data_IF_613310505571
#
_entry.id   IF_613310505571
#
_cell.length_a   1.000
_cell.length_b   1.000
_cell.length_c   1.000
_cell.angle_alpha   90.00
_cell.angle_beta   90.00
_cell.angle_gamma   90.00
#
_symmetry.space_group_name_H-M   'P 1'
#
loop_
_entity.id
_entity.type
_entity.pdbx_description
1 polymer ?
#
# COMPACT_ATOMS: atom_id res chain seq x y z
N UNK A 1 63.83 -17.87 5.19
CA UNK A 1 62.23 -18.09 5.33
C UNK A 1 61.46 -16.99 5.23
N UNK A 2 60.47 -15.73 3.82
CA UNK A 2 60.19 -14.84 4.86
C UNK A 2 58.67 -14.76 4.72
N UNK A 3 58.53 -13.32 5.49
CA UNK A 3 57.17 -13.18 6.07
C UNK A 3 56.25 -12.47 4.56
N UNK A 4 55.10 -12.46 4.26
CA UNK A 4 54.60 -12.15 3.51
C UNK A 4 54.07 -10.72 4.30
N UNK A 5 54.10 -9.24 3.25
CA UNK A 5 53.29 -8.35 3.84
C UNK A 5 52.10 -8.33 3.93
N UNK A 6 51.64 -7.52 4.80
CA UNK A 6 49.97 -7.42 4.72
C UNK A 6 49.34 -6.62 3.08
N UNK A 7 48.52 -7.18 3.43
CA UNK A 7 47.33 -6.31 2.29
C UNK A 7 46.24 -5.54 3.12
N UNK A 8 46.07 -4.13 2.94
CA UNK A 8 45.14 -3.91 3.95
C UNK A 8 43.97 -3.40 2.67
N UNK A 9 42.66 -4.20 2.76
CA UNK A 9 41.49 -3.97 2.04
C UNK A 9 40.98 -2.84 2.96
N UNK A 10 40.58 -2.09 2.16
CA UNK A 10 39.80 -1.05 2.96
C UNK A 10 37.87 -1.51 2.13
N UNK A 11 37.68 -2.02 3.50
CA UNK A 11 36.30 -2.16 2.63
C UNK A 11 35.73 -0.66 3.63
N UNK A 12 34.73 -0.49 2.53
CA UNK A 12 33.41 0.65 2.90
C UNK A 12 31.80 -0.12 3.17
N UNK A 13 32.00 0.04 4.12
CA UNK A 13 30.78 -0.49 5.15
C UNK A 13 29.66 0.62 5.08
N UNK A 14 28.68 0.03 4.30
CA UNK A 14 27.34 0.71 4.06
C UNK A 14 26.95 -0.05 5.22
N UNK A 15 26.50 1.08 6.20
CA UNK A 15 26.15 0.41 7.54
C UNK A 15 24.34 0.64 6.96
N UNK A 16 23.71 -0.68 6.62
CA UNK A 16 22.28 -1.17 6.54
C UNK A 16 21.83 -0.92 8.15
N UNK A 17 21.26 -0.33 8.74
CA UNK A 17 21.03 0.16 10.03
C UNK A 17 19.64 -0.71 10.11
N UNK A 18 19.67 -1.92 10.60
CA UNK A 18 18.31 -2.89 10.42
C UNK A 18 17.49 -2.33 11.80
N UNK A 19 17.01 -1.32 11.70
CA UNK A 19 15.73 -1.22 12.76
C UNK A 19 15.31 -2.39 13.20
N UNK A 20 15.20 -2.81 13.71
CA UNK A 20 14.57 -4.17 14.49
C UNK A 20 13.05 -3.70 14.90
N UNK A 21 12.09 -4.50 13.62
CA UNK A 21 10.58 -4.26 13.43
C UNK A 21 9.77 -4.24 14.59
N UNK A 22 9.45 -2.76 14.62
CA UNK A 22 8.91 -2.45 16.34
C UNK A 22 7.55 -2.96 15.41
N UNK A 23 6.87 -4.16 16.40
CA UNK A 23 5.49 -4.43 16.05
C UNK A 23 4.88 -3.49 17.18
N UNK A 24 4.41 -2.66 16.22
CA UNK A 24 3.04 -1.49 17.26
C UNK A 24 2.41 -2.16 17.00
N UNK A 25 2.37 -2.67 18.69
CA UNK A 25 1.24 -3.07 19.41
C UNK A 25 1.04 -2.40 20.66
N UNK A 26 0.45 -1.10 20.54
CA UNK A 26 0.15 -0.05 21.01
C UNK A 26 -1.80 0.27 21.24
N UNK A 27 -1.90 -0.34 22.23
CA UNK A 27 -3.62 -0.07 22.21
C UNK A 27 -3.34 1.31 22.33
N UNK A 28 -3.88 2.46 22.10
CA UNK A 28 -4.26 3.86 22.62
C UNK A 28 -4.89 4.08 23.86
N UNK A 29 -4.79 4.59 25.05
CA UNK A 29 -5.46 5.23 25.84
C UNK A 29 -6.50 6.06 25.52
N UNK A 30 -7.64 6.70 26.03
CA UNK A 30 -7.92 8.05 25.38
C UNK A 30 -7.49 8.94 26.07
N UNK A 31 -6.82 10.04 24.95
CA UNK A 31 -6.54 11.31 25.89
C UNK A 31 -7.56 12.27 25.67
N UNK A 32 -8.26 12.62 26.52
CA UNK A 32 -8.89 13.92 26.73
C UNK A 32 -8.53 14.75 25.58
N UNK A 33 -9.47 15.25 24.39
CA UNK A 33 -8.99 16.30 23.90
C UNK A 33 -9.33 17.77 24.25
N UNK A 34 -8.18 18.47 24.37
CA UNK A 34 -8.09 19.78 24.62
C UNK A 34 -8.35 20.40 23.65
N UNK A 35 -8.98 21.09 23.19
CA UNK A 35 -9.42 22.64 22.17
C UNK A 35 -8.36 23.52 22.90
N UNK A 36 -7.53 23.93 22.52
CA UNK A 36 -6.80 25.14 22.32
C UNK A 36 -7.06 26.29 20.89
N UNK A 37 -8.06 27.22 21.10
CA UNK A 37 -8.69 27.73 19.97
C UNK A 37 -7.05 29.04 20.34
N UNK A 38 -6.31 29.10 18.73
CA UNK A 38 -5.63 30.11 18.97
C UNK A 38 -5.40 30.74 17.82
N UNK A 39 -6.30 31.72 17.83
CA UNK A 39 -6.46 32.79 16.55
C UNK A 39 -4.41 33.08 16.59
N UNK A 40 -3.53 33.21 15.48
CA UNK A 40 -2.48 33.53 15.31
C UNK A 40 -2.91 34.10 13.71
N UNK A 41 -2.84 35.69 13.76
CA UNK A 41 -2.67 36.38 12.68
C UNK A 41 -1.46 36.74 12.77
N UNK A 42 -0.66 36.73 11.18
CA UNK A 42 0.98 36.99 11.03
C UNK A 42 0.84 36.83 9.80
N UNK A 43 0.41 38.17 9.39
CA UNK A 43 0.59 38.84 7.76
C UNK A 43 2.10 38.39 7.29
N UNK A 44 2.82 37.80 6.06
CA UNK A 44 3.85 38.34 5.30
C UNK A 44 4.50 36.75 5.57
N UNK A 45 4.15 35.42 4.96
CA UNK A 45 5.05 34.48 4.66
C UNK A 45 4.86 34.45 3.25
N UNK A 46 6.39 33.90 2.58
CA UNK A 46 6.23 33.71 1.01
C UNK A 46 5.73 32.18 0.75
N UNK A 47 5.15 32.18 0.31
CA UNK A 47 4.20 30.92 -0.50
C UNK A 47 5.28 29.59 -0.60
N UNK A 48 4.87 28.65 0.35
CA UNK A 48 5.65 27.43 0.55
C UNK A 48 6.09 26.96 -0.95
N UNK A 49 7.25 26.28 -0.96
CA UNK A 49 7.09 25.53 -2.23
C UNK A 49 5.39 24.83 -2.77
N UNK A 50 5.12 24.56 -4.12
CA UNK A 50 3.70 24.46 -4.16
C UNK A 50 4.35 22.20 -3.63
N UNK A 51 3.55 21.97 -2.60
CA UNK A 51 3.21 20.67 -2.69
C UNK A 51 2.89 19.68 -3.76
N UNK A 52 2.59 18.46 -3.64
CA UNK A 52 1.79 17.32 -4.71
C UNK A 52 0.26 18.36 -4.71
N UNK A 53 -0.32 18.43 -6.08
CA UNK A 53 -1.45 18.48 -5.74
C UNK A 53 -2.56 17.94 -5.20
N UNK A 54 -3.03 18.30 -3.97
CA UNK A 54 -4.69 17.61 -3.22
C UNK A 54 -3.59 17.32 -2.12
N UNK A 55 -2.55 16.87 -2.00
CA UNK A 55 -1.88 16.66 -0.60
C UNK A 55 -1.95 18.11 -0.16
N UNK A 56 -2.36 17.41 1.56
CA UNK A 56 -2.28 18.28 2.85
C UNK A 56 -0.72 18.29 3.19
N UNK A 57 -0.06 19.36 3.54
CA UNK A 57 1.28 19.33 4.09
C UNK A 57 1.23 19.41 5.71
N UNK A 58 2.05 18.29 6.11
CA UNK A 58 2.02 18.36 7.81
C UNK A 58 3.66 18.24 7.90
N UNK A 59 3.59 19.20 9.14
CA UNK A 59 5.55 19.13 9.91
C UNK A 59 5.66 18.64 11.00
N UNK A 60 6.74 18.10 10.96
CA UNK A 60 7.46 17.31 12.63
C UNK A 60 8.86 17.94 12.70
N UNK A 61 8.75 18.90 14.00
CA UNK A 61 10.40 19.36 14.24
C UNK A 61 10.88 18.24 14.65
N UNK A 62 11.94 17.98 14.13
CA UNK A 62 12.92 16.56 13.86
C UNK A 62 14.79 16.99 14.48
N UNK A 63 15.10 16.70 15.29
CA UNK A 63 16.56 17.49 15.80
C UNK A 63 16.16 19.06 15.83
N UNK A 64 17.89 19.13 14.85
CA UNK A 64 17.73 20.80 14.38
C UNK A 64 17.19 21.11 12.93
N UNK A 65 15.98 20.50 12.44
CA UNK A 65 15.53 20.16 11.14
C UNK A 65 14.36 19.69 11.22
N UNK A 66 13.75 19.53 10.41
CA UNK A 66 11.95 19.12 10.39
C UNK A 66 11.87 18.08 9.29
N UNK A 67 10.97 17.34 9.63
CA UNK A 67 10.28 16.38 8.61
C UNK A 67 9.28 16.41 8.32
N UNK A 68 8.80 16.85 6.35
CA UNK A 68 7.71 17.03 5.96
C UNK A 68 7.07 15.49 5.51
N UNK A 69 5.36 16.13 5.96
CA UNK A 69 4.80 14.74 4.68
C UNK A 69 3.40 15.11 4.07
N UNK A 70 3.58 14.85 3.28
CA UNK A 70 2.46 14.86 2.24
C UNK A 70 1.37 14.10 2.21
N UNK A 71 -0.11 14.14 2.19
CA UNK A 71 -1.34 13.28 2.52
C UNK A 71 -2.23 13.65 2.13
N UNK A 72 -3.22 13.04 2.05
CA UNK A 72 -4.85 13.22 1.98
C UNK A 72 -5.10 13.75 3.08
N UNK A 73 -5.96 14.56 3.17
CA UNK A 73 -6.56 15.05 4.45
C UNK A 73 -6.81 14.51 5.27
N UNK A 74 -7.69 13.29 4.51
CA UNK A 74 -8.52 12.14 6.03
C UNK A 74 -7.84 11.31 5.97
N UNK A 75 -6.22 11.11 5.77
CA UNK A 75 -5.28 10.24 6.81
C UNK A 75 -4.68 10.88 7.43
N UNK A 76 -5.00 12.01 8.22
CA UNK A 76 -3.93 12.51 9.49
C UNK A 76 -3.97 11.86 10.49
N UNK A 77 -4.65 10.87 10.92
CA UNK A 77 -4.47 9.80 12.00
C UNK A 77 -3.44 8.88 11.38
N UNK A 78 -3.47 8.86 10.57
CA UNK A 78 -2.35 8.02 9.83
C UNK A 78 -0.83 8.31 9.87
N UNK A 79 -0.66 10.13 9.63
CA UNK A 79 0.41 10.58 9.78
C UNK A 79 0.75 11.06 10.81
N UNK A 80 -0.45 11.13 12.16
CA UNK A 80 0.12 11.61 13.31
C UNK A 80 0.83 10.22 14.05
N UNK A 81 0.37 9.02 13.73
CA UNK A 81 0.99 7.52 14.29
C UNK A 81 2.67 7.48 13.15
N UNK A 82 2.54 8.36 12.11
CA UNK A 82 3.71 8.06 11.42
C UNK A 82 5.01 8.98 12.44
N UNK A 83 4.19 10.13 12.62
CA UNK A 83 4.95 11.05 13.38
C UNK A 83 5.32 10.78 14.98
N UNK A 84 4.38 9.93 15.40
CA UNK A 84 4.68 9.68 16.68
C UNK A 84 6.29 8.10 16.70
N UNK A 85 5.89 7.30 15.63
CA UNK A 85 7.09 6.46 15.02
C UNK A 85 8.23 7.35 15.17
N UNK A 86 8.20 8.73 14.68
CA UNK A 86 9.67 9.32 14.13
C UNK A 86 10.08 9.79 15.52
N UNK A 87 9.14 10.59 16.15
CA UNK A 87 9.23 11.04 18.07
C UNK A 87 10.04 10.04 18.57
N UNK A 88 9.29 8.52 18.63
CA UNK A 88 10.56 7.65 19.20
C UNK A 88 12.05 7.56 18.96
N UNK A 89 11.64 7.51 17.33
CA UNK A 89 13.13 7.25 16.89
C UNK A 89 13.87 8.61 17.13
N UNK A 90 13.37 9.99 17.44
CA UNK A 90 14.37 10.90 18.12
C UNK A 90 14.64 10.84 19.48
N UNK A 91 13.86 10.02 20.37
CA UNK A 91 13.87 9.97 21.76
C UNK A 91 14.87 9.06 21.71
N UNK A 92 15.05 7.94 20.98
CA UNK A 92 16.01 6.97 20.69
C UNK A 92 17.47 7.60 20.66
N UNK A 93 17.60 8.97 19.99
CA UNK A 93 18.69 9.44 19.50
C UNK A 93 18.82 9.13 18.23
N UNK A 94 18.03 8.46 17.11
CA UNK A 94 18.35 8.42 15.80
C UNK A 94 18.13 9.34 14.93
N UNK A 95 19.28 9.53 14.17
CA UNK A 95 19.70 10.65 13.34
C UNK A 95 18.68 9.77 12.08
N UNK A 96 17.71 10.86 11.45
CA UNK A 96 17.21 10.93 9.91
C UNK A 96 17.96 11.34 8.77
N UNK A 97 18.44 11.16 7.77
CA UNK A 97 18.81 11.44 6.75
C UNK A 97 18.42 10.99 5.32
N UNK A 98 19.06 11.63 4.63
CA UNK A 98 18.68 11.07 2.70
C UNK A 98 18.69 9.46 2.63
N UNK A 99 19.51 8.99 3.88
CA UNK A 99 20.03 7.77 3.73
C UNK A 99 18.90 6.70 4.30
N UNK A 100 18.38 7.22 5.23
CA UNK A 100 17.53 6.30 6.28
C UNK A 100 16.31 6.11 5.13
N UNK A 101 15.87 4.26 5.51
CA UNK A 101 14.64 3.94 5.38
C UNK A 101 13.80 3.52 6.22
N UNK A 102 12.86 3.95 6.10
CA UNK A 102 11.59 3.31 7.28
C UNK A 102 10.50 2.57 6.90
N UNK A 103 10.85 1.35 7.34
CA UNK A 103 9.76 0.36 6.71
C UNK A 103 8.42 0.43 8.08
N UNK A 104 7.64 0.36 7.22
CA UNK A 104 6.07 0.47 7.72
C UNK A 104 4.94 -0.25 7.24
N UNK A 105 5.11 -1.65 8.16
CA UNK A 105 4.47 -2.46 7.93
C UNK A 105 4.20 -2.74 6.72
N UNK A 106 3.70 -3.22 5.32
CA UNK A 106 3.55 -3.28 3.75
C UNK A 106 5.07 -2.69 3.13
N UNK A 107 5.67 -1.51 3.33
CA UNK A 107 6.40 -0.92 2.26
C UNK A 107 7.42 -0.20 3.30
N UNK A 108 8.40 0.69 2.93
CA UNK A 108 9.38 1.38 3.19
C UNK A 108 9.53 2.70 2.45
N UNK A 109 9.12 3.56 3.38
CA UNK A 109 9.63 4.76 3.26
C UNK A 109 10.70 5.81 3.21
N UNK A 110 10.87 6.55 2.22
CA UNK A 110 12.40 7.39 2.32
C UNK A 110 12.22 8.82 2.44
N UNK A 111 13.64 9.59 2.92
CA UNK A 111 13.65 10.71 2.85
C UNK A 111 14.58 11.39 2.06
N UNK A 112 14.19 12.72 1.69
CA UNK A 112 14.58 13.23 0.60
C UNK A 112 14.96 14.78 0.86
N UNK A 113 16.07 15.59 0.69
CA UNK A 113 16.37 16.99 1.00
C UNK A 113 15.30 17.65 0.09
N UNK A 114 14.53 18.40 0.27
CA UNK A 114 13.88 19.50 -1.13
C UNK A 114 14.75 20.31 -1.96
N UNK A 115 14.51 20.01 -3.21
CA UNK A 115 15.29 20.37 -4.64
C UNK A 115 15.52 22.28 -3.89
N UNK A 116 16.88 22.21 -3.82
CA UNK A 116 16.66 23.95 -3.14
C UNK A 116 16.63 24.76 -4.28
N UNK A 117 15.65 25.55 -4.77
CA UNK A 117 14.97 26.30 -5.64
C UNK A 117 14.71 27.59 -4.33
N UNK A 118 15.91 28.25 -4.24
CA UNK A 118 15.51 29.67 -4.30
C UNK A 118 16.76 30.05 -2.91
N UNK A 119 17.00 31.63 -2.27
CA UNK A 119 18.14 31.66 -1.52
C UNK A 119 17.63 31.38 0.05
N UNK A 120 16.40 31.06 0.17
CA UNK A 120 15.91 30.68 1.31
C UNK A 120 16.52 29.68 2.07
N UNK A 121 17.41 28.64 1.50
CA UNK A 121 17.98 27.76 1.89
C UNK A 121 19.14 28.20 3.35
N UNK A 122 19.48 29.20 3.29
CA UNK A 122 20.34 29.91 4.08
C UNK A 122 19.91 30.28 5.48
N UNK A 123 18.89 29.51 6.16
CA UNK A 123 18.46 29.68 7.07
C UNK A 123 18.72 28.72 7.74
N UNK A 124 19.42 27.49 7.11
CA UNK A 124 20.31 26.62 8.29
C UNK A 124 18.82 25.27 9.08
N UNK A 125 18.20 25.38 8.60
CA UNK A 125 17.04 24.07 8.71
C UNK A 125 16.72 23.40 8.08
N UNK A 126 17.37 21.79 8.56
CA UNK A 126 17.81 20.89 7.60
C UNK A 126 15.74 20.79 7.10
N UNK A 127 15.69 20.82 6.01
CA UNK A 127 13.61 20.24 6.23
C UNK A 127 14.47 18.96 4.93
N UNK A 128 13.72 17.77 5.42
CA UNK A 128 13.36 16.11 5.02
C UNK A 128 12.01 15.99 4.50
N UNK A 129 11.71 15.39 3.79
CA UNK A 129 10.47 15.06 2.79
C UNK A 129 10.30 14.08 2.54
N UNK A 130 9.34 13.33 3.65
CA UNK A 130 9.13 11.97 3.46
C UNK A 130 8.11 11.40 2.10
N UNK A 131 8.96 10.17 1.41
CA UNK A 131 8.37 9.78 0.07
C UNK A 131 8.54 8.46 0.32
N UNK A 132 7.23 8.31 -0.28
CA UNK A 132 6.96 6.96 -0.72
C UNK A 132 7.27 6.06 -1.92
N UNK A 133 7.53 4.76 -2.19
CA UNK A 133 7.67 4.30 -3.96
C UNK A 133 6.81 5.30 -4.88
N UNK A 134 6.87 4.86 -5.83
CA UNK A 134 5.85 5.66 -6.80
C UNK A 134 5.27 4.25 -7.55
N UNK A 135 4.30 4.11 -6.60
CA UNK A 135 3.19 2.73 -6.75
C UNK A 135 2.45 3.18 -8.66
N UNK A 136 2.08 4.43 -9.26
CA UNK A 136 1.60 4.53 -10.10
C UNK A 136 2.68 4.49 -11.51
N UNK A 137 3.79 4.56 -11.33
CA UNK A 137 5.27 4.54 -12.69
C UNK A 137 5.85 3.51 -12.16
N UNK A 138 7.50 3.71 -11.53
CA UNK A 138 8.51 2.69 -11.40
C UNK A 138 8.48 2.76 -9.66
N UNK A 139 7.72 1.50 -9.20
CA UNK A 139 8.17 1.79 -7.40
C UNK A 139 9.58 1.33 -7.21
N UNK A 140 10.13 0.62 -7.83
CA UNK A 140 11.11 0.08 -7.60
C UNK A 140 12.18 0.68 -7.49
N UNK A 141 12.47 1.71 -8.40
CA UNK A 141 13.06 3.02 -8.98
C UNK A 141 13.00 4.52 -8.96
N UNK A 142 11.47 4.80 -8.72
CA UNK A 142 11.45 5.63 -8.10
C UNK A 142 10.49 6.12 -7.01
N UNK A 143 10.45 7.13 -6.79
CA UNK A 143 9.92 7.75 -5.06
C UNK A 143 8.94 8.94 -5.31
N UNK A 144 7.63 9.43 -4.66
CA UNK A 144 7.08 10.27 -4.65
C UNK A 144 6.79 11.09 -3.14
N UNK A 145 6.13 12.44 -3.34
CA UNK A 145 6.27 13.14 -2.05
C UNK A 145 4.73 12.55 -1.54
N UNK A 146 3.82 12.60 -2.26
CA UNK A 146 2.25 11.80 -1.81
C UNK A 146 2.73 10.63 -0.67
N UNK A 147 2.27 10.89 0.16
CA UNK A 147 2.38 9.59 1.17
C UNK A 147 1.38 8.69 1.11
N UNK A 148 0.21 8.84 0.67
CA UNK A 148 -1.52 8.55 0.59
C UNK A 148 -1.50 7.28 0.34
N UNK A 149 -1.14 6.75 -0.33
CA UNK A 149 -1.30 4.99 -0.85
C UNK A 149 -0.59 4.32 -0.04
N UNK A 150 0.65 4.62 0.73
CA UNK A 150 1.40 3.68 1.36
C UNK A 150 0.11 4.01 2.88
N UNK A 151 0.04 5.16 3.46
CA UNK A 151 -0.89 5.20 4.89
C UNK A 151 -1.96 4.49 4.49
N UNK A 152 -3.20 5.08 3.37
CA UNK A 152 -4.36 4.23 3.40
C UNK A 152 -4.50 2.93 3.70
N UNK A 153 -3.50 2.14 2.83
CA UNK A 153 -3.25 0.73 2.98
C UNK A 153 -3.04 0.19 3.90
N UNK A 154 -2.06 1.11 4.86
CA UNK A 154 -1.36 0.76 6.25
C UNK A 154 -2.66 0.88 7.26
N UNK A 155 -3.65 2.04 7.29
CA UNK A 155 -4.55 1.97 7.58
C UNK A 155 -5.88 0.74 7.81
N UNK A 156 -5.99 0.65 6.45
CA UNK A 156 -6.59 -0.79 6.45
C UNK A 156 -6.65 -2.21 7.26
N UNK A 157 -5.20 -2.08 6.07
CA UNK A 157 -4.28 -3.55 7.22
C UNK A 157 -4.56 -3.33 8.75
N UNK A 158 -4.18 -1.99 9.22
CA UNK A 158 -4.98 -2.23 10.65
C UNK A 158 -5.67 -2.48 10.87
N UNK A 159 -7.10 -1.75 10.77
CA UNK A 159 -8.54 -2.66 10.79
C UNK A 159 -8.98 -3.89 10.88
N UNK A 160 -8.08 -4.73 9.98
CA UNK A 160 -7.91 -6.06 9.69
C UNK A 160 -7.11 -6.51 10.66
N UNK A 161 -6.66 -6.26 11.63
CA UNK A 161 -5.06 -6.67 12.19
C UNK A 161 -6.00 -6.54 13.87
N UNK A 162 -6.61 -4.67 14.12
CA UNK A 162 -7.33 -4.84 15.29
C UNK A 162 -8.85 -5.57 15.23
N UNK A 163 -9.31 -5.84 14.51
CA UNK A 163 -10.91 -6.74 14.63
C UNK A 163 -10.32 -7.83 14.70
N UNK A 164 -9.40 -8.73 14.11
CA UNK A 164 -8.70 -10.33 14.28
C UNK A 164 -8.32 -9.99 15.66
N UNK A 165 -7.78 -9.05 16.38
CA UNK A 165 -6.82 -9.08 17.66
C UNK A 165 -5.63 -9.92 17.53
N UNK A 166 -4.69 -9.64 16.49
CA UNK A 166 -3.54 -9.88 16.73
C UNK A 166 -2.51 -8.99 16.09
N UNK A 167 -1.03 -9.14 16.73
CA UNK A 167 -0.11 -8.14 16.04
C UNK A 167 0.21 -8.52 14.44
N UNK A 168 0.66 -7.58 13.59
CA UNK A 168 1.06 -7.79 12.21
C UNK A 168 2.35 -8.15 12.00
N UNK A 169 2.25 -9.03 10.57
CA UNK A 169 3.93 -9.38 10.44
C UNK A 169 3.90 -8.58 9.26
N UNK A 170 5.49 -8.08 9.11
CA UNK A 170 5.39 -6.98 7.92
C UNK A 170 6.29 -7.82 6.64
N UNK A 171 5.26 -7.07 5.58
CA UNK A 171 6.03 -7.56 4.59
C UNK A 171 6.76 -6.05 3.66
N UNK A 172 7.08 -6.33 2.73
CA UNK A 172 7.97 -4.97 1.89
C UNK A 172 6.73 -5.22 0.54
N UNK A 173 7.08 -4.14 -0.23
CA UNK A 173 5.97 -3.80 -1.64
C UNK A 173 6.63 -4.30 -2.48
N UNK A 174 8.19 -4.91 -2.37
CA UNK A 174 8.82 -5.32 -3.37
C UNK A 174 9.12 -6.81 -3.16
N UNK A 175 8.27 -7.25 -2.36
CA UNK A 175 8.44 -9.01 -2.06
C UNK A 175 6.93 -9.29 -2.73
N UNK A 176 7.29 -10.46 -3.04
CA UNK A 176 6.38 -11.37 -3.79
C UNK A 176 5.21 -12.43 -3.43
N UNK A 177 4.18 -12.42 -3.79
CA UNK A 177 3.36 -13.09 -3.70
C UNK A 177 3.46 -14.47 -4.71
N UNK A 178 2.92 -15.43 -4.37
CA UNK A 178 2.62 -17.19 -5.18
C UNK A 178 1.47 -16.82 -5.33
N UNK A 179 1.05 -16.85 -6.43
CA UNK A 179 -0.85 -16.74 -7.11
C UNK A 179 -0.25 -17.88 -8.50
N UNK A 180 -2.01 -18.72 -8.42
CA UNK A 180 -2.53 -18.52 -9.32
C UNK A 180 -2.38 -17.75 -10.27
N UNK A 181 -2.01 -18.70 -12.11
CA UNK A 181 -1.90 -17.33 -12.91
C UNK A 181 -3.90 -17.09 -12.94
N UNK A 182 -4.16 -15.64 -13.09
CA UNK A 182 -4.90 -14.82 -13.63
C UNK A 182 -6.21 -15.23 -12.41
N UNK A 183 -5.54 -15.06 -10.76
CA UNK A 183 -6.21 -15.59 -9.80
C UNK A 183 -6.62 -13.93 -9.41
N UNK A 184 -5.81 -12.87 -9.99
CA UNK A 184 -6.21 -11.38 -9.60
C UNK A 184 -7.55 -11.38 -9.86
N UNK A 185 -8.03 -12.11 -11.51
CA UNK A 185 -9.64 -11.41 -12.10
C UNK A 185 -10.47 -12.21 -11.45
N UNK A 186 -10.13 -13.47 -10.14
CA UNK A 186 -11.70 -13.78 -10.08
C UNK A 186 -12.03 -13.45 -9.10
N UNK A 187 -13.60 -13.77 -8.92
CA UNK A 187 -14.48 -13.14 -7.81
C UNK A 187 -14.03 -13.59 -6.37
N UNK A 188 -14.06 -14.97 -6.37
CA UNK A 188 -13.72 -15.70 -4.89
C UNK A 188 -12.39 -16.57 -5.15
N UNK A 189 -11.67 -15.83 -4.49
CA UNK A 189 -10.23 -16.26 -4.02
C UNK A 189 -10.25 -16.70 -2.43
N UNK A 190 -9.02 -17.34 -2.11
CA UNK A 190 -8.69 -17.07 -0.51
C UNK A 190 -7.08 -16.51 -0.81
N UNK A 191 -6.46 -15.93 0.01
CA UNK A 191 -5.32 -15.19 0.27
C UNK A 191 -4.44 -16.85 1.82
N UNK A 192 -3.64 -17.59 1.55
CA UNK A 192 -3.35 -17.89 2.73
C UNK A 192 -1.97 -17.85 2.93
N UNK A 193 -1.19 -17.17 3.86
CA UNK A 193 -0.16 -17.22 4.44
C UNK A 193 0.75 -18.66 5.07
N UNK A 194 2.08 -18.70 4.26
CA UNK A 194 2.40 -20.09 4.68
C UNK A 194 4.12 -18.93 5.77
N UNK A 195 4.44 -19.96 6.04
CA UNK A 195 6.09 -19.04 6.62
C UNK A 195 6.55 -18.98 5.30
N UNK A 196 7.02 -17.77 5.70
CA UNK A 196 8.03 -17.04 4.87
C UNK A 196 9.05 -18.15 4.50
N UNK A 197 9.61 -18.53 3.21
CA UNK A 197 10.92 -19.20 2.88
C UNK A 197 12.08 -18.25 2.57
N UNK A 198 11.52 -17.05 2.86
CA UNK A 198 12.96 -16.13 2.97
C UNK A 198 13.09 -15.73 1.55
N UNK A 199 14.09 -14.77 1.59
CA UNK A 199 14.34 -14.13 0.26
C UNK A 199 13.34 -13.01 -0.15
N UNK A 200 12.93 -13.15 -1.00
CA UNK A 200 11.72 -12.21 -1.87
C UNK A 200 10.36 -12.52 -2.26
N UNK A 201 10.16 -14.03 -1.11
CA UNK A 201 8.67 -13.98 -0.91
C UNK A 201 8.61 -13.69 0.56
N UNK A 202 6.96 -13.30 0.18
CA UNK A 202 6.35 -12.95 1.32
C UNK A 202 6.10 -14.87 2.36
N UNK A 203 5.42 -15.21 1.46
CA UNK A 203 4.67 -16.04 2.04
C UNK A 203 3.65 -16.61 1.71
N UNK A 204 2.67 -15.29 1.50
CA UNK A 204 1.25 -15.14 0.86
C UNK A 204 1.17 -16.07 -0.53
N UNK A 205 -0.12 -16.76 -0.16
CA UNK A 205 0.00 -17.61 -1.77
C UNK A 205 -2.05 -17.07 -1.94
N UNK A 206 -2.20 -16.68 -3.09
CA UNK A 206 -3.25 -16.05 -3.79
C UNK A 206 -3.73 -17.59 -5.10
N UNK A 207 -5.24 -18.02 -4.20
CA UNK A 207 -5.80 -19.04 -4.74
C UNK A 207 -7.45 -18.81 -5.45
N UNK A 208 -7.99 -19.35 -6.06
CA UNK A 208 -9.62 -19.85 -6.02
C UNK A 208 -9.95 -20.43 -4.93
N UNK A 209 -10.94 -19.83 -4.78
CA UNK A 209 -11.82 -20.91 -3.33
C UNK A 209 -12.59 -22.28 -4.21
N UNK A 210 -12.64 -22.54 -5.49
CA UNK A 210 -13.10 -23.59 -5.77
C UNK A 210 -11.52 -24.19 -5.97
N UNK A 211 -10.50 -24.33 -5.41
CA UNK A 211 -9.45 -25.03 -5.94
C UNK A 211 -8.43 -24.82 -6.66
N UNK A 212 -7.28 -25.64 -6.82
CA UNK A 212 -6.32 -25.51 -7.78
C UNK A 212 -6.05 -26.80 -8.39
N UNK A 213 -6.10 -26.55 -9.74
CA UNK A 213 -5.94 -28.03 -10.95
C UNK A 213 -4.65 -28.06 -10.94
N UNK A 214 -4.39 -29.56 -11.73
CA UNK A 214 -2.91 -29.77 -12.00
C UNK A 214 -2.29 -29.11 -12.90
N UNK A 215 -3.41 -28.92 -13.72
CA UNK A 215 -3.11 -27.90 -14.87
C UNK A 215 -2.68 -26.24 -14.65
N UNK A 216 -3.25 -26.22 -13.14
CA UNK A 216 -2.81 -24.51 -12.79
C UNK A 216 -1.28 -24.00 -13.12
N UNK A 217 -1.39 -23.09 -13.37
CA UNK A 217 0.11 -22.41 -13.94
C UNK A 217 0.46 -21.27 -12.34
N UNK A 218 1.67 -21.25 -12.05
CA UNK A 218 2.18 -20.36 -10.79
C UNK A 218 2.88 -19.29 -11.18
N UNK A 219 2.45 -17.74 -11.13
CA UNK A 219 3.12 -16.76 -11.15
C UNK A 219 3.40 -16.37 -9.86
N UNK A 220 4.64 -15.32 -9.95
CA UNK A 220 5.32 -14.49 -9.07
C UNK A 220 4.88 -12.99 -8.95
N UNK A 221 4.29 -12.44 -8.37
CA UNK A 221 3.45 -11.07 -8.28
C UNK A 221 4.31 -10.31 -7.09
N UNK A 222 4.61 -9.37 -7.41
CA UNK A 222 5.47 -8.32 -6.40
C UNK A 222 4.11 -7.44 -5.87
N UNK A 223 4.31 -7.35 -4.53
CA UNK A 223 2.77 -7.15 -4.02
C UNK A 223 2.45 -5.33 -4.38
N UNK A 224 3.74 -4.35 -4.87
CA UNK A 224 3.01 -3.56 -5.52
C UNK A 224 2.42 -3.58 -6.91
N UNK A 225 2.28 -4.81 -7.51
CA UNK A 225 1.71 -5.13 -8.83
C UNK A 225 0.09 -5.52 -7.98
N UNK A 226 -0.18 -6.18 -7.20
CA UNK A 226 -1.56 -6.67 -6.52
C UNK A 226 -2.12 -5.14 -6.06
N UNK A 227 -1.04 -4.50 -5.78
CA UNK A 227 -1.54 -3.44 -5.31
C UNK A 227 -2.78 -2.52 -6.18
N UNK A 228 -1.49 -2.83 -7.20
CA UNK A 228 -2.23 -1.87 -8.80
C UNK A 228 -3.43 -2.33 -9.09
N UNK A 229 -3.73 -3.98 -9.24
CA UNK A 229 -4.74 -4.50 -10.01
C UNK A 229 -5.71 -5.01 -8.74
N UNK A 230 -5.80 -5.10 -7.28
CA UNK A 230 -6.96 -5.44 -6.80
C UNK A 230 -6.28 -4.94 -5.12
N UNK A 231 -6.33 -3.50 -5.13
CA UNK A 231 -5.76 -3.17 -3.46
C UNK A 231 -6.57 -3.75 -2.49
N UNK A 232 -7.61 -4.44 -2.63
CA UNK A 232 -8.20 -5.03 -1.37
C UNK A 232 -7.40 -6.26 -0.95
N UNK A 233 -7.08 -7.16 -1.68
CA UNK A 233 -6.38 -8.06 -1.66
C UNK A 233 -5.29 -7.91 -0.27
N UNK A 234 -4.51 -6.35 -0.27
CA UNK A 234 -3.60 -6.32 0.53
C UNK A 234 -4.12 -5.99 2.02
N UNK A 235 -5.22 -5.73 2.45
CA UNK A 235 -5.55 -5.40 3.66
C UNK A 235 -5.31 -6.90 4.91
N UNK A 236 -5.17 -7.93 4.14
CA UNK A 236 -5.13 -9.17 5.27
C UNK A 236 -3.39 -9.67 5.35
N UNK A 237 -2.68 -8.52 4.52
CA UNK A 237 -2.17 -8.85 3.87
C UNK A 237 -0.61 -8.68 5.13
N UNK A 238 -0.78 -8.08 6.85
CA UNK A 238 -0.16 -8.27 7.49
C UNK A 238 -0.62 -9.61 8.47
N UNK A 239 -1.53 -10.33 8.06
CA UNK A 239 -2.23 -11.25 9.16
C UNK A 239 -0.18 -12.05 9.12
N UNK A 240 -0.37 -12.72 10.40
CA UNK A 240 0.86 -13.74 10.31
C UNK A 240 0.80 -15.12 9.87
N UNK A 241 1.70 -15.19 9.32
CA UNK A 241 1.87 -16.82 9.32
C UNK A 241 0.83 -18.06 9.67
N UNK A 242 0.55 -19.04 9.11
CA UNK A 242 -0.57 -19.73 9.32
C UNK A 242 -2.02 -19.39 9.31
N UNK A 243 -2.40 -17.52 9.16
CA UNK A 243 -3.53 -17.76 8.72
C UNK A 243 -4.29 -17.44 7.34
N UNK A 244 -5.49 -17.36 7.08
CA UNK A 244 -5.91 -17.66 5.54
C UNK A 244 -7.16 -16.24 5.89
N UNK A 245 -7.14 -15.72 4.69
CA UNK A 245 -8.73 -14.51 4.17
C UNK A 245 -9.32 -15.26 2.87
N UNK A 246 -10.23 -15.00 3.13
CA UNK A 246 -11.39 -15.59 2.18
C UNK A 246 -12.16 -14.01 1.42
N UNK A 247 -11.68 -13.57 0.06
CA UNK A 247 -12.71 -12.59 -0.81
C UNK A 247 -13.36 -13.13 -1.55
N UNK A 248 -14.54 -12.06 -1.84
CA UNK A 248 -15.98 -12.38 -2.94
C UNK A 248 -15.30 -10.75 -3.12
N UNK A 249 -15.37 -10.50 -4.64
CA UNK A 249 -14.96 -9.46 -5.19
C UNK A 249 -13.88 -8.95 -4.58
N UNK A 250 -13.97 -7.66 -4.38
CA UNK A 250 -12.95 -6.96 -3.25
C UNK A 250 -13.59 -6.70 -2.10
N UNK A 251 -14.78 -7.64 -1.28
CA UNK A 251 -15.13 -7.94 0.00
C UNK A 251 -13.81 -8.71 0.53
N UNK A 252 -13.07 -8.84 1.78
CA UNK A 252 -12.89 -9.43 2.39
C UNK A 252 -14.04 -9.94 3.35
N UNK A 253 -14.48 -11.53 3.14
CA UNK A 253 -15.44 -12.10 3.83
C UNK A 253 -15.14 -13.20 5.00
N UNK A 254 -13.76 -13.78 5.48
CA UNK A 254 -13.74 -14.64 6.49
C UNK A 254 -12.08 -14.80 6.65
N UNK A 255 -11.81 -14.61 7.77
CA UNK A 255 -10.29 -14.62 8.38
C UNK A 255 -10.58 -15.96 9.38
N UNK A 256 -9.45 -17.00 9.27
CA UNK A 256 -9.12 -18.16 9.62
C UNK A 256 -7.91 -17.64 9.98
N UNK A 257 -7.53 -18.31 11.20
CA UNK A 257 -6.45 -18.66 12.10
C UNK A 257 -5.40 -20.03 11.65
N UNK A 258 -4.57 -19.89 12.14
CA UNK A 258 -3.82 -21.39 12.06
C UNK A 258 -4.21 -22.64 12.51
N UNK A 259 -5.42 -22.28 13.21
CA UNK A 259 -6.13 -23.62 13.60
C UNK A 259 -7.48 -24.14 12.61
N UNK A 260 -7.37 -23.42 11.87
CA UNK A 260 -8.41 -23.28 10.79
C UNK A 260 -9.91 -23.06 11.59
N UNK A 261 -9.66 -21.88 12.61
CA UNK A 261 -11.08 -21.50 13.04
C UNK A 261 -10.87 -20.12 12.60
N UNK A 262 -12.54 -19.61 12.50
CA UNK A 262 -12.94 -18.34 12.31
C UNK A 262 -12.40 -17.47 13.15
N UNK A 263 -12.11 -16.24 12.65
CA UNK A 263 -11.74 -15.45 14.09
C UNK A 263 -12.27 -14.12 13.87
N UNK A 264 -13.02 -14.12 12.43
CA UNK A 264 -13.47 -12.84 11.85
C UNK A 264 -14.65 -13.06 10.85
N UNK A 265 -15.79 -12.83 10.92
CA UNK A 265 -16.57 -13.30 9.27
C UNK A 265 -17.31 -11.64 9.49
N UNK A 266 -17.67 -11.00 8.06
CA UNK A 266 -18.31 -10.21 7.84
C UNK A 266 -19.64 -10.38 8.19
N UNK A 267 -20.24 -11.17 7.96
CA UNK A 267 -21.69 -11.31 8.15
C UNK A 267 -22.35 -11.49 9.72
N UNK A 268 -21.23 -11.98 10.26
CA UNK A 268 -21.70 -11.95 12.12
C UNK A 268 -21.48 -10.62 12.73
N UNK A 269 -20.57 -9.56 11.95
CA UNK A 269 -20.71 -8.16 12.21
C UNK A 269 -22.11 -7.06 11.76
N UNK A 270 -22.99 -7.99 11.25
CA UNK A 270 -24.52 -7.34 10.35
C UNK A 270 -23.74 -6.20 9.58
N UNK A 271 -25.08 -6.16 8.72
CA UNK A 271 -24.70 -5.10 7.71
C UNK A 271 -24.67 -3.52 8.01
N UNK A 272 -24.42 -3.24 9.20
CA UNK A 272 -24.59 -1.91 10.08
C UNK A 272 -22.65 -1.42 9.88
N UNK A 273 -21.75 -2.32 9.71
CA UNK A 273 -20.61 -2.44 9.72
C UNK A 273 -20.00 -1.61 8.15
N UNK A 274 -20.45 -1.46 7.20
CA UNK A 274 -20.61 -0.89 5.95
C UNK A 274 -20.07 -0.15 6.01
N UNK A 275 -19.78 0.88 6.76
CA UNK A 275 -19.55 1.98 6.57
C UNK A 275 -18.45 2.75 6.75
N UNK A 276 -17.24 1.47 7.33
CA UNK A 276 -15.64 1.71 7.76
C UNK A 276 -14.98 0.79 6.39
N UNK A 277 -15.38 1.06 5.06
CA UNK A 277 -14.69 0.90 3.89
C UNK A 277 -14.02 -0.54 4.02
N UNK A 278 -13.83 -1.11 4.94
CA UNK A 278 -13.23 -2.84 4.54
C UNK A 278 -14.01 -3.53 3.82
N UNK A 279 -14.56 -3.57 2.74
CA UNK A 279 -14.63 -4.15 1.44
C UNK A 279 -15.76 -3.13 0.55
N UNK A 280 -16.05 -2.40 0.87
CA UNK A 280 -16.32 -1.46 -0.34
C UNK A 280 -15.84 -1.00 -1.88
N UNK A 281 -16.32 -1.53 -2.50
CA UNK A 281 -16.26 -1.05 -3.52
C UNK A 281 -15.29 0.69 -3.90
N UNK A 282 -14.19 0.45 -3.93
CA UNK A 282 -13.83 2.21 -4.39
C UNK A 282 -14.60 3.09 -5.63
N UNK A 283 -15.40 3.41 -5.42
CA UNK A 283 -16.13 3.99 -6.11
C UNK A 283 -15.36 5.14 -7.19
N UNK A 284 -14.50 4.46 -8.22
CA UNK A 284 -13.67 4.80 -9.91
C UNK A 284 -14.74 6.11 -9.97
N UNK A 285 -14.39 7.24 -9.29
CA UNK A 285 -14.78 8.47 -10.18
C UNK A 285 -14.79 8.45 -12.03
N UNK A 286 -15.55 7.64 -12.49
CA UNK A 286 -16.06 7.59 -13.53
C UNK A 286 -17.54 8.05 -14.14
N UNK A 287 -17.15 9.18 -14.24
CA UNK A 287 -18.74 9.76 -15.11
C UNK A 287 -19.21 9.57 -15.81
N UNK A 288 -20.30 8.45 -15.66
CA UNK A 288 -20.99 7.86 -16.50
C UNK A 288 -21.84 8.93 -17.66
N UNK A 289 -21.49 9.16 -18.53
CA UNK A 289 -22.60 10.59 -19.55
C UNK A 289 -23.91 9.60 -19.88
N UNK A 290 -25.27 9.82 -18.98
CA UNK A 290 -26.06 9.16 -19.15
C UNK A 290 -26.59 9.48 -20.75
N UNK A 291 -26.98 8.87 -21.62
CA UNK A 291 -27.30 8.67 -22.70
C UNK A 291 -28.46 8.23 -23.34
N UNK A 292 -29.39 9.13 -23.51
CA UNK A 292 -30.58 8.55 -22.94
C UNK A 292 -30.96 7.69 -24.10
N UNK A 293 -31.98 6.57 -23.85
CA UNK A 293 -32.45 5.47 -25.47
C UNK A 293 -33.84 5.95 -25.64
N UNK A 294 -33.29 6.11 -27.62
CA UNK A 294 -33.81 6.60 -28.49
C UNK A 294 -35.15 5.71 -28.98
N UNK A 295 -36.32 5.66 -28.89
CA UNK A 295 -37.73 5.09 -29.25
C UNK A 295 -37.52 4.10 -30.71
N UNK A 296 -38.04 3.23 -30.83
CA UNK A 296 -37.91 2.49 -31.89
C UNK A 296 -38.62 2.70 -33.33
N UNK A 297 -38.12 2.59 -34.37
CA UNK A 297 -38.76 2.74 -35.33
C UNK A 297 -38.88 1.93 -36.46
N UNK A 298 -39.98 1.16 -36.73
CA UNK A 298 -40.73 0.30 -37.53
C UNK A 298 -40.15 0.01 -38.94
N UNK A 299 -39.97 -1.32 -40.39
CA UNK A 299 -39.24 -1.64 -41.05
C UNK A 299 -40.08 -1.17 -42.42
N UNK A 300 -38.80 -1.06 -43.73
CA UNK A 300 -38.21 -0.72 -44.82
C UNK A 300 -38.49 -2.08 -44.91
N UNK A 301 -39.28 -2.67 -46.05
CA UNK A 301 -39.72 -4.06 -47.37
C UNK A 301 -38.78 -3.08 -48.52
N UNK A 302 -37.59 -4.80 -48.75
CA UNK A 302 -36.62 -4.20 -49.72
C UNK A 302 -36.30 -5.84 -50.16
N UNK A 303 -36.81 -6.13 -51.07
CA UNK A 303 -37.01 -7.76 -51.53
C UNK A 303 -35.23 -6.90 -52.45
N UNK A 304 -34.78 -8.13 -52.88
CA UNK A 304 -33.78 -8.19 -54.02
C UNK A 304 -32.52 -9.50 -54.36
N UNK A 305 -32.67 -10.72 -54.57
CA UNK A 305 -31.42 -11.10 -55.51
C UNK A 305 -30.33 -11.24 -54.13
N UNK A 306 -30.05 -12.65 -54.52
CA UNK A 306 -29.40 -13.95 -55.51
C UNK A 306 -28.14 -13.82 -55.53
N UNK A 307 -27.82 -15.22 -55.68
CA UNK A 307 -26.07 -15.53 -56.14
C UNK A 307 -25.59 -16.18 -54.97
N UNK A 308 -24.96 -17.75 -55.44
CA UNK A 308 -24.06 -18.02 -55.41
C UNK A 308 -22.73 -17.90 -53.92
N UNK A 309 -22.69 -19.71 -52.99
CA UNK A 309 -21.67 -20.07 -52.86
C UNK A 309 -20.82 -20.66 -53.51
N UNK A 310 -19.63 -20.88 -53.65
CA UNK A 310 -18.60 -21.81 -54.12
C UNK A 310 -18.22 -22.73 -53.13
N UNK A 311 -18.31 -23.70 -53.64
CA UNK A 311 -18.19 -25.53 -52.50
C UNK A 311 -16.81 -25.45 -51.58
N UNK A 312 -16.80 -26.08 -50.35
CA UNK A 312 -15.37 -26.70 -49.76
C UNK A 312 -14.86 -27.69 -50.66
N UNK A 313 -13.39 -27.49 -50.92
CA UNK A 313 -12.45 -28.62 -50.77
C UNK A 313 -12.01 -29.41 -49.53
N UNK A 314 -12.39 -30.86 -49.49
CA UNK A 314 -11.20 -31.28 -48.22
C UNK A 314 -9.81 -31.94 -48.60
N UNK A 315 -8.84 -31.29 -47.62
CA UNK A 315 -7.62 -31.95 -47.74
C UNK A 315 -7.64 -33.21 -46.89
N UNK A 316 -6.46 -33.89 -48.02
CA UNK A 316 -6.14 -35.39 -47.57
C UNK A 316 -5.23 -35.26 -46.26
#
# INVERSE_FOLDING_TARGET
MPKPSGLRLTAALSALILVPALSLGCQPKPTETVHADAEVEGEGGAEPAEGPAGATRYVLPYGEGQVVAYADAHLEGEVQRLFLLLEDLRAEQVEISTRTRLPIGWTTLSFEAPVAEGPESALGTSTLVVREPDYDGEPEDATRADISVSLATLARQRGVLERVGVAGEAINFDQHVMAIQGALDIEEVLLLRVVSPGGRLTGWRLAPTAGISEEDELESLPVYAILQARPALLDAMLLPSGYMAYYSGDQLTTVLDGEDRVVWDWRAEGSDAAGDGLGAPVAGSGSTEEVAPGTPGRPGSGEGSDSLLPPLTPNE
#
